data_IF_722900453976
#
_entry.id   IF_722900453976
#
_cell.length_a   1.000
_cell.length_b   1.000
_cell.length_c   1.000
_cell.angle_alpha   90.00
_cell.angle_beta   90.00
_cell.angle_gamma   90.00
#
_symmetry.space_group_name_H-M   'P 1'
#
loop_
_entity.id
_entity.type
_entity.pdbx_description
1 polymer ?
#
# COMPACT_ATOMS: atom_id res chain seq x y z
N UNK A 1 -12.20 -18.60 -7.58
CA UNK A 1 -13.61 -18.02 -7.49
C UNK A 1 -13.05 -16.79 -7.58
N UNK A 2 -14.21 -15.46 -6.94
CA UNK A 2 -13.97 -13.79 -7.00
C UNK A 2 -13.02 -13.91 -5.68
N UNK A 3 -13.70 -14.76 -4.76
CA UNK A 3 -13.08 -14.51 -2.96
C UNK A 3 -11.68 -15.00 -3.21
N UNK A 4 -11.59 -16.28 -3.83
CA UNK A 4 -10.01 -16.87 -3.50
C UNK A 4 -9.14 -15.56 -4.32
N UNK A 5 -9.48 -15.04 -4.87
CA UNK A 5 -8.30 -13.85 -5.76
C UNK A 5 -8.42 -12.84 -4.58
N UNK A 6 -9.09 -12.59 -3.69
CA UNK A 6 -9.39 -11.62 -2.37
C UNK A 6 -8.62 -12.10 -1.02
N UNK A 7 -8.55 -13.32 -0.75
CA UNK A 7 -8.12 -13.84 0.17
C UNK A 7 -6.30 -13.96 -0.38
N UNK A 8 -5.87 -14.42 -1.47
CA UNK A 8 -4.76 -14.47 -1.60
C UNK A 8 -4.19 -12.93 -1.57
N UNK A 9 -4.61 -11.65 -2.00
CA UNK A 9 -4.37 -10.71 -2.35
C UNK A 9 -4.29 -10.15 -0.60
N UNK A 10 -5.74 -10.44 0.58
CA UNK A 10 -5.53 -10.28 1.96
C UNK A 10 -4.67 -10.59 2.38
N UNK A 11 -4.10 -11.82 2.26
CA UNK A 11 -3.16 -12.62 2.58
C UNK A 11 -1.91 -11.87 2.46
N UNK A 12 -1.55 -11.64 1.03
CA UNK A 12 -0.23 -11.08 0.87
C UNK A 12 0.10 -9.49 1.17
N UNK A 13 -0.92 -8.95 1.61
CA UNK A 13 -1.06 -7.67 2.07
C UNK A 13 -0.75 -7.61 3.63
N UNK A 14 -1.33 -8.70 3.98
CA UNK A 14 -1.43 -8.91 5.70
C UNK A 14 0.15 -9.42 5.81
N UNK A 15 0.94 -10.07 4.87
CA UNK A 15 2.04 -10.36 5.11
C UNK A 15 3.19 -9.75 4.77
N UNK A 16 3.11 -8.55 4.18
CA UNK A 16 4.14 -7.40 3.87
C UNK A 16 3.58 -6.22 4.15
N UNK A 17 2.61 -6.50 5.07
CA UNK A 17 2.29 -5.09 6.25
C UNK A 17 2.68 -5.10 7.04
N UNK A 18 3.31 -5.96 8.17
CA UNK A 18 4.06 -6.52 9.20
C UNK A 18 5.41 -6.30 9.21
N UNK A 19 5.93 -6.08 7.65
CA UNK A 19 7.35 -6.17 7.86
C UNK A 19 7.63 -4.63 7.46
N UNK A 20 7.10 -3.66 6.49
CA UNK A 20 6.82 -2.71 6.07
C UNK A 20 6.83 -1.53 7.42
N UNK A 21 5.73 -2.19 8.39
CA UNK A 21 5.48 -1.32 10.01
C UNK A 21 6.50 -1.55 10.04
N UNK A 22 7.10 -2.28 10.80
CA UNK A 22 8.50 -2.63 11.24
C UNK A 22 9.60 -1.80 10.33
N UNK A 23 9.38 -1.93 9.45
CA UNK A 23 10.29 -1.14 9.08
C UNK A 23 10.66 0.50 8.84
N UNK A 24 9.62 0.69 8.82
CA UNK A 24 8.83 2.35 9.39
C UNK A 24 9.30 2.50 10.91
N UNK A 25 9.23 1.78 11.57
CA UNK A 25 9.13 2.10 13.01
C UNK A 25 10.81 1.94 13.32
N UNK A 26 11.53 1.19 12.91
CA UNK A 26 13.03 1.23 12.93
C UNK A 26 13.95 2.26 12.51
N UNK A 27 13.48 3.19 11.46
CA UNK A 27 13.77 3.99 10.37
C UNK A 27 13.10 5.47 11.36
N UNK A 28 11.92 5.42 11.91
CA UNK A 28 11.35 6.37 12.97
C UNK A 28 12.53 6.78 14.06
N UNK A 29 12.59 5.37 14.78
CA UNK A 29 13.37 5.89 16.12
C UNK A 29 14.55 5.80 15.53
N UNK A 30 15.53 5.88 14.22
CA UNK A 30 16.84 6.71 13.99
C UNK A 30 16.47 7.78 13.70
N UNK A 31 15.67 7.85 13.08
CA UNK A 31 15.71 10.08 12.66
C UNK A 31 15.23 11.15 14.14
N UNK A 32 14.31 10.14 14.95
CA UNK A 32 14.48 11.04 16.54
C UNK A 32 15.42 10.95 16.69
N UNK A 33 16.62 10.25 16.85
CA UNK A 33 17.66 9.67 17.43
C UNK A 33 18.02 11.00 16.63
N UNK A 34 18.63 10.70 15.59
CA UNK A 34 19.35 11.63 14.43
C UNK A 34 18.74 13.33 15.29
N UNK A 35 17.36 13.41 15.60
CA UNK A 35 16.98 15.11 15.68
C UNK A 35 17.38 15.21 17.28
N UNK A 36 17.60 14.19 18.08
CA UNK A 36 17.95 14.29 19.35
C UNK A 36 19.85 15.02 19.67
N UNK A 37 20.44 14.24 18.84
CA UNK A 37 21.66 13.68 18.92
C UNK A 37 22.44 14.40 18.03
N UNK A 38 21.90 14.79 17.18
CA UNK A 38 21.99 15.91 15.65
C UNK A 38 22.84 17.07 15.59
N UNK A 39 23.97 17.44 15.19
CA UNK A 39 24.27 18.70 14.86
C UNK A 39 23.39 19.43 14.12
N UNK A 40 23.65 21.03 14.57
CA UNK A 40 22.21 21.70 13.89
C UNK A 40 22.42 21.65 12.20
N UNK A 41 23.56 21.53 11.70
CA UNK A 41 23.81 21.09 10.23
C UNK A 41 22.53 20.09 9.53
N UNK A 42 22.46 18.93 10.45
CA UNK A 42 21.87 17.92 10.04
C UNK A 42 20.55 17.86 10.79
N UNK A 43 19.88 19.00 12.05
CA UNK A 43 18.73 18.61 12.52
C UNK A 43 17.51 19.12 11.48
N UNK A 44 17.84 20.13 10.52
CA UNK A 44 17.09 21.17 9.63
C UNK A 44 16.97 19.62 8.42
N UNK A 45 17.57 18.56 8.16
CA UNK A 45 17.56 17.75 7.03
C UNK A 45 16.74 16.88 7.63
N UNK A 46 17.12 16.20 8.91
CA UNK A 46 16.60 15.26 9.86
C UNK A 46 14.60 15.86 9.79
N UNK A 47 14.49 17.11 9.62
CA UNK A 47 13.16 16.89 9.89
C UNK A 47 12.86 17.34 8.58
N UNK A 48 12.96 17.44 7.75
CA UNK A 48 12.76 17.07 6.33
C UNK A 48 12.31 15.96 6.12
N UNK A 49 13.35 15.12 6.40
CA UNK A 49 13.75 13.21 6.27
C UNK A 49 11.97 12.51 7.55
N UNK A 50 11.66 13.20 8.65
CA UNK A 50 10.74 13.42 9.72
C UNK A 50 9.81 13.00 8.77
N UNK A 51 9.28 14.53 7.87
CA UNK A 51 7.96 15.05 7.61
C UNK A 51 7.40 13.76 6.00
N UNK A 52 8.87 13.81 5.25
CA UNK A 52 8.72 12.96 4.15
C UNK A 52 8.23 11.24 4.61
N UNK A 53 9.11 10.98 5.76
CA UNK A 53 8.75 9.61 6.37
C UNK A 53 7.40 9.26 6.24
N UNK A 54 6.94 10.07 7.41
CA UNK A 54 5.43 10.07 7.99
C UNK A 54 4.85 10.42 6.37
N UNK A 55 4.67 11.46 5.89
CA UNK A 55 3.83 11.37 4.69
C UNK A 55 4.53 10.14 3.61
N UNK A 56 5.36 10.01 3.16
CA UNK A 56 5.45 8.69 2.28
C UNK A 56 5.00 7.68 2.75
N UNK A 57 4.98 6.74 4.07
CA UNK A 57 5.02 5.86 4.95
C UNK A 57 3.25 5.92 4.81
N UNK A 58 2.42 6.75 5.13
CA UNK A 58 0.95 6.72 4.96
C UNK A 58 0.34 6.83 4.23
N UNK A 59 1.20 7.50 3.21
CA UNK A 59 1.09 7.19 1.48
C UNK A 59 1.02 6.06 0.91
N UNK A 60 2.00 5.47 1.22
CA UNK A 60 2.20 3.80 1.13
C UNK A 60 1.36 2.86 1.07
N UNK A 61 1.32 2.74 2.79
CA UNK A 61 0.27 2.22 3.18
C UNK A 61 -1.16 1.78 3.18
N UNK A 62 -1.68 3.19 3.14
CA UNK A 62 -3.08 3.26 3.11
C UNK A 62 -3.55 3.84 2.10
N UNK A 63 -3.17 4.35 0.99
CA UNK A 63 -3.40 5.04 -0.24
C UNK A 63 -3.39 4.37 -1.38
N UNK A 64 -1.97 3.39 -1.38
CA UNK A 64 -1.73 2.50 -2.05
C UNK A 64 -2.70 1.24 -2.16
N UNK A 65 -2.60 0.81 -1.03
CA UNK A 65 -3.08 -0.31 -0.91
C UNK A 65 -4.83 0.00 -1.26
N UNK A 66 -5.66 0.91 -0.49
CA UNK A 66 -6.59 0.79 -1.21
C UNK A 66 -7.37 1.64 -2.26
N UNK A 67 -6.05 1.87 -3.17
CA UNK A 67 -5.97 2.05 -4.61
C UNK A 67 -6.44 1.36 -5.51
N UNK A 68 -5.32 0.18 -5.11
CA UNK A 68 -4.89 -1.02 -5.66
C UNK A 68 -6.11 -2.06 -5.58
N UNK A 69 -6.89 -2.42 -4.47
CA UNK A 69 -8.45 -2.64 -4.19
C UNK A 69 -9.23 -2.27 -5.08
N UNK A 70 -9.67 -0.88 -5.44
CA UNK A 70 -10.71 -0.28 -5.94
C UNK A 70 -10.30 -0.48 -7.61
N UNK A 71 -8.88 -0.45 -8.03
CA UNK A 71 -8.81 -0.90 -9.29
C UNK A 71 -8.76 -2.54 -9.47
N UNK A 72 -8.35 -3.18 -8.70
CA UNK A 72 -8.67 -4.62 -9.18
C UNK A 72 -10.33 -4.83 -8.79
N UNK A 73 -11.09 -4.33 -7.89
CA UNK A 73 -12.52 -4.33 -7.91
C UNK A 73 -13.28 -3.68 -9.37
N UNK A 74 -12.73 -3.10 -9.77
CA UNK A 74 -13.14 -2.88 -11.44
C UNK A 74 -12.95 -3.39 -12.58
N UNK A 75 -11.77 -3.93 -12.30
CA UNK A 75 -11.46 -4.68 -13.35
C UNK A 75 -12.05 -6.19 -13.07
N UNK A 76 -12.39 -6.66 -11.90
CA UNK A 76 -12.96 -8.20 -11.51
C UNK A 76 -14.75 -7.60 -12.05
N UNK A 77 -15.24 -6.60 -11.96
CA UNK A 77 -16.53 -5.92 -12.50
C UNK A 77 -16.59 -5.67 -14.19
N UNK A 78 -15.35 -5.51 -14.84
CA UNK A 78 -15.06 -5.70 -16.06
C UNK A 78 -15.59 -7.01 -16.86
N UNK A 79 -14.69 -7.63 -15.79
CA UNK A 79 -14.75 -9.10 -16.19
C UNK A 79 -15.67 -9.70 -16.34
N UNK A 80 -16.12 -10.04 -15.41
CA UNK A 80 -17.63 -10.11 -15.17
C UNK A 80 -18.47 -9.95 -16.34
N UNK A 81 -18.50 -8.62 -16.69
CA UNK A 81 -19.73 -7.76 -17.54
C UNK A 81 -19.37 -8.46 -18.87
N UNK A 82 -17.80 -8.83 -19.23
CA UNK A 82 -17.60 -9.54 -20.21
C UNK A 82 -17.63 -10.88 -20.97
N UNK A 83 -17.77 -12.28 -19.57
CA UNK A 83 -18.34 -12.88 -19.93
C UNK A 83 -19.58 -13.39 -19.89
N UNK A 84 -20.73 -12.17 -18.87
CA UNK A 84 -22.18 -11.98 -19.16
C UNK A 84 -22.45 -11.82 -20.94
N UNK A 85 -21.57 -10.88 -21.26
CA UNK A 85 -22.11 -10.84 -22.40
C UNK A 85 -21.81 -12.00 -23.62
N UNK A 86 -20.48 -12.93 -23.37
CA UNK A 86 -20.43 -13.87 -24.12
C UNK A 86 -21.35 -15.43 -23.91
N UNK A 87 -21.84 -15.04 -23.17
CA UNK A 87 -22.94 -16.09 -22.52
C UNK A 87 -24.36 -15.21 -22.70
N UNK A 88 -24.56 -14.48 -23.45
CA UNK A 88 -25.57 -13.67 -24.09
C UNK A 88 -25.50 -13.76 -25.12
N UNK A 89 -24.65 -14.14 -26.27
CA UNK A 89 -24.70 -14.90 -27.62
C UNK A 89 -25.10 -15.94 -27.52
N UNK A 90 -26.22 -16.57 -28.19
CA UNK A 90 -26.41 -18.01 -28.75
C UNK A 90 -25.46 -18.16 -29.72
N UNK A 91 -24.39 -19.35 -29.91
CA UNK A 91 -24.09 -19.45 -31.18
C UNK A 91 -25.50 -20.06 -31.81
N UNK A 92 -25.14 -19.21 -33.26
CA UNK A 92 -25.95 -19.80 -34.00
C UNK A 92 -24.81 -20.63 -34.94
#
# INVERSE_FOLDING_TARGET
TVDDLKDVVNKALQQTFGRSVNTVLTVMFTVVALLLFGSEAIRNFSFALLAGLISGTYSSLFIAAQLWLIWKAKQLKKGKQKRDQLEAEPEV
#
